data_IF_961530564661
#
_entry.id   IF_961530564661
#
_cell.length_a   1.000
_cell.length_b   1.000
_cell.length_c   1.000
_cell.angle_alpha   90.00
_cell.angle_beta   90.00
_cell.angle_gamma   90.00
#
_symmetry.space_group_name_H-M   'P 1'
#
loop_
_entity.id
_entity.type
_entity.pdbx_description
1 polymer ?
#
# COMPACT_ATOMS: atom_id res chain seq x y z
N UNK A 1 -34.47 29.39 12.83
CA UNK A 1 -34.14 28.82 11.34
C UNK A 1 -32.63 28.93 11.46
N UNK A 2 -31.87 29.55 11.71
CA UNK A 2 -30.32 29.54 11.61
C UNK A 2 -29.50 28.27 12.08
N UNK A 3 -30.10 27.78 13.58
CA UNK A 3 -29.49 26.72 14.16
C UNK A 3 -30.08 25.69 13.31
N UNK A 4 -30.79 25.45 12.71
CA UNK A 4 -31.44 24.42 12.31
C UNK A 4 -30.25 24.32 10.53
N UNK A 5 -30.21 25.41 10.07
CA UNK A 5 -29.15 25.65 8.99
C UNK A 5 -27.68 25.35 9.15
N UNK A 6 -26.71 25.80 10.33
CA UNK A 6 -25.76 25.56 11.08
C UNK A 6 -26.01 23.77 11.04
N UNK A 7 -26.32 23.46 12.02
CA UNK A 7 -26.61 21.92 12.00
C UNK A 7 -25.83 21.36 10.97
N UNK A 8 -27.32 21.14 10.02
CA UNK A 8 -27.30 21.18 8.28
C UNK A 8 -25.43 20.99 7.63
N UNK A 9 -24.96 21.85 7.51
CA UNK A 9 -23.68 22.56 7.10
C UNK A 9 -23.10 21.61 8.45
N UNK A 10 -23.05 21.56 9.43
CA UNK A 10 -22.06 20.69 10.27
C UNK A 10 -21.95 19.18 10.01
N UNK A 11 -23.14 18.39 9.86
CA UNK A 11 -23.32 17.07 9.63
C UNK A 11 -23.00 17.00 7.78
N UNK A 12 -22.90 17.63 7.29
CA UNK A 12 -22.52 17.74 5.79
C UNK A 12 -21.34 17.03 6.03
N UNK A 13 -20.41 18.84 6.84
CA UNK A 13 -18.79 19.05 6.92
C UNK A 13 -18.49 17.32 7.60
N UNK A 14 -19.15 16.66 8.53
CA UNK A 14 -18.11 15.96 9.32
C UNK A 14 -18.93 14.57 8.20
N UNK A 15 -19.29 14.40 7.38
CA UNK A 15 -19.96 13.32 6.56
C UNK A 15 -18.65 13.40 5.23
N UNK A 16 -18.23 14.48 4.78
CA UNK A 16 -16.82 15.05 3.60
C UNK A 16 -15.86 14.62 4.41
N UNK A 17 -15.58 15.08 5.46
CA UNK A 17 -14.29 14.39 6.61
C UNK A 17 -14.32 12.53 6.19
N UNK A 18 -15.15 11.82 6.25
CA UNK A 18 -14.95 10.55 6.53
C UNK A 18 -14.28 10.14 5.39
N UNK A 19 -14.11 10.22 3.56
CA UNK A 19 -13.62 9.84 2.50
C UNK A 19 -12.42 9.98 3.12
N UNK A 20 -11.50 10.52 3.95
CA UNK A 20 -10.18 11.28 3.86
C UNK A 20 -9.89 10.56 5.09
N UNK A 21 -10.36 10.24 6.34
CA UNK A 21 -9.94 9.23 7.55
C UNK A 21 -10.17 7.52 6.97
N UNK A 22 -11.23 7.41 6.60
CA UNK A 22 -11.26 6.13 6.16
C UNK A 22 -10.08 5.23 5.30
N UNK A 23 -9.47 5.82 4.75
CA UNK A 23 -8.43 5.29 3.58
C UNK A 23 -7.22 5.26 4.25
N UNK A 24 -6.80 6.41 5.16
CA UNK A 24 -5.77 6.18 6.12
C UNK A 24 -5.81 5.33 7.30
N UNK A 25 -7.23 4.95 7.74
CA UNK A 25 -7.33 3.97 9.33
C UNK A 25 -7.48 3.02 9.04
N UNK A 26 -8.01 2.49 8.05
CA UNK A 26 -8.70 1.15 7.62
C UNK A 26 -6.85 0.43 7.59
N UNK A 27 -6.45 -0.51 7.80
CA UNK A 27 -5.51 -1.39 7.79
C UNK A 27 -6.05 -2.27 6.47
N UNK A 28 -5.95 -1.79 5.13
CA UNK A 28 -6.12 -2.18 3.75
C UNK A 28 -5.18 -3.58 3.36
N UNK A 29 -4.50 -3.66 4.30
CA UNK A 29 -3.92 -4.98 4.52
C UNK A 29 -2.81 -4.95 3.04
N UNK A 30 -2.29 -3.36 2.36
CA UNK A 30 -1.28 -3.02 1.83
C UNK A 30 -0.19 -3.16 2.73
N UNK A 31 0.79 -3.31 2.31
CA UNK A 31 2.03 -3.56 3.42
C UNK A 31 3.52 -3.89 2.07
N UNK A 32 4.21 -2.70 2.06
CA UNK A 32 5.84 -2.83 1.33
C UNK A 32 7.20 -3.13 2.41
N UNK A 33 7.95 -4.34 1.87
CA UNK A 33 9.02 -4.56 2.54
C UNK A 33 10.11 -4.74 1.62
N UNK A 34 10.76 -3.99 1.80
CA UNK A 34 12.32 -3.74 1.38
C UNK A 34 13.54 -4.79 1.75
N UNK A 35 14.33 -5.44 1.65
CA UNK A 35 15.61 -5.74 2.51
C UNK A 35 16.92 -5.81 1.39
N UNK A 36 17.75 -5.22 1.84
CA UNK A 36 19.32 -5.42 0.85
C UNK A 36 20.00 -5.70 1.84
N UNK A 37 21.22 -6.94 1.74
CA UNK A 37 21.81 -7.49 2.17
C UNK A 37 23.42 -6.82 2.42
N UNK A 38 23.70 -6.32 1.43
CA UNK A 38 24.74 -5.23 1.81
C UNK A 38 24.76 -4.25 0.92
N UNK A 39 25.24 -3.29 1.19
CA UNK A 39 25.10 -1.59 0.44
C UNK A 39 25.50 -1.80 -0.55
N UNK A 40 25.98 -2.43 -1.69
CA UNK A 40 26.39 -2.91 -2.55
C UNK A 40 25.47 -3.52 -3.92
N UNK A 41 23.97 -3.53 -3.24
CA UNK A 41 22.81 -4.55 -4.33
C UNK A 41 23.41 -6.19 -4.34
N UNK A 42 24.35 -6.78 -3.49
CA UNK A 42 24.34 -8.38 -3.55
C UNK A 42 22.71 -8.05 -2.72
N UNK A 43 22.01 -8.74 -3.61
CA UNK A 43 20.34 -8.96 -2.72
C UNK A 43 19.77 -8.34 -2.49
N UNK A 44 18.90 -7.66 -2.77
CA UNK A 44 17.89 -7.01 -3.17
C UNK A 44 16.54 -7.20 -2.78
N UNK A 45 15.67 -7.55 -2.17
CA UNK A 45 14.35 -8.41 -2.04
C UNK A 45 13.40 -7.06 -1.73
N UNK A 46 12.11 -7.07 -2.52
CA UNK A 46 11.08 -6.06 -2.29
C UNK A 46 9.78 -7.20 -2.42
N UNK A 47 9.07 -7.00 -1.65
CA UNK A 47 8.04 -7.63 -1.52
C UNK A 47 6.61 -6.62 -0.97
N UNK A 48 5.71 -6.30 -2.09
CA UNK A 48 4.73 -5.59 -2.06
C UNK A 48 3.26 -6.09 -2.20
N UNK A 49 2.47 -5.97 -1.17
CA UNK A 49 1.14 -6.36 -1.39
C UNK A 49 0.18 -5.13 -1.50
N UNK A 50 -0.30 -5.48 -2.86
CA UNK A 50 -1.52 -4.17 -3.55
C UNK A 50 -2.78 -4.41 -2.87
N UNK A 51 -3.42 -5.12 -2.37
CA UNK A 51 -4.26 -6.01 -1.22
C UNK A 51 -4.43 -6.56 -0.46
N UNK A 52 -5.51 -6.12 0.54
CA UNK A 52 -5.43 -7.72 1.44
C UNK A 52 -6.33 -8.26 1.37
N UNK A 53 -6.68 -8.89 0.18
CA UNK A 53 -7.45 -10.24 -0.10
C UNK A 53 -6.15 -10.84 -0.96
N UNK A 54 -5.02 -10.16 -0.93
CA UNK A 54 -3.76 -10.99 -1.57
C UNK A 54 -4.00 -11.57 -2.93
N UNK A 55 -5.02 -11.04 -3.50
CA UNK A 55 -4.61 -10.89 -5.09
C UNK A 55 -3.46 -9.95 -6.13
N UNK A 56 -2.83 -9.36 -5.70
CA UNK A 56 -2.18 -8.43 -5.72
C UNK A 56 -0.61 -8.44 -5.40
N UNK A 57 0.21 -9.07 -5.59
CA UNK A 57 1.95 -9.99 -4.42
C UNK A 57 3.03 -9.55 -5.67
N UNK A 58 3.56 -9.19 -5.54
CA UNK A 58 5.02 -9.16 -6.06
C UNK A 58 6.09 -8.88 -5.13
N UNK A 59 6.95 -10.12 -5.62
CA UNK A 59 8.05 -10.03 -5.32
C UNK A 59 8.97 -10.16 -6.57
N UNK A 60 10.12 -9.09 -6.22
CA UNK A 60 11.55 -8.51 -6.85
C UNK A 60 12.38 -9.03 -6.37
N UNK A 61 13.40 -9.52 -6.99
CA UNK A 61 14.94 -9.58 -6.61
C UNK A 61 15.68 -8.77 -7.50
N UNK A 62 17.25 -8.57 -7.28
CA UNK A 62 18.10 -7.80 -7.53
C UNK A 62 19.42 -7.85 -7.18
N UNK A 63 20.34 -8.89 -7.76
CA UNK A 63 21.50 -8.79 -7.25
C UNK A 63 23.01 -8.62 -8.46
N UNK A 64 24.04 -7.76 -7.92
CA UNK A 64 25.38 -7.91 -8.22
C UNK A 64 26.08 -7.71 -7.31
N UNK A 65 27.32 -7.78 -7.29
CA UNK A 65 28.45 -7.12 -7.86
C UNK A 65 29.38 -7.47 -8.90
N UNK A 66 28.83 -8.79 -9.53
CA UNK A 66 29.25 -9.47 -10.91
C UNK A 66 28.70 -11.03 -10.95
N UNK A 67 27.37 -11.49 -10.34
CA UNK A 67 26.89 -12.73 -10.46
C UNK A 67 25.64 -12.72 -10.47
N UNK A 68 24.99 -11.74 -11.37
CA UNK A 68 23.82 -10.89 -11.17
C UNK A 68 22.44 -12.11 -11.06
N UNK A 69 21.62 -11.67 -10.53
CA UNK A 69 20.04 -12.27 -10.89
C UNK A 69 19.09 -11.74 -10.43
N UNK A 70 18.36 -11.60 -11.38
CA UNK A 70 17.21 -10.19 -11.82
C UNK A 70 16.01 -11.47 -11.75
N UNK A 71 14.89 -11.18 -10.78
CA UNK A 71 13.93 -12.04 -11.03
C UNK A 71 12.41 -11.17 -10.48
N UNK A 72 11.31 -11.20 -11.15
CA UNK A 72 10.00 -10.70 -10.70
C UNK A 72 9.06 -11.56 -11.03
N UNK A 73 8.30 -12.10 -9.86
CA UNK A 73 7.24 -12.50 -9.46
C UNK A 73 5.84 -11.94 -8.96
N UNK A 74 5.04 -12.08 -10.16
CA UNK A 74 3.64 -10.76 -9.58
C UNK A 74 2.32 -12.13 -9.99
N UNK A 75 1.56 -12.12 -8.62
CA UNK A 75 0.32 -12.57 -8.73
C UNK A 75 -0.87 -10.98 -8.93
N UNK A 76 -1.52 -11.31 -9.71
CA UNK A 76 -2.79 -10.47 -10.12
C UNK A 76 -4.04 -10.54 -9.71
N UNK A 77 -3.81 -12.57 -9.81
CA UNK A 77 -5.37 -12.81 -9.52
C UNK A 77 -5.44 -14.30 -8.43
N UNK A 78 -6.21 -14.57 -7.70
CA UNK A 78 -6.36 -15.40 -6.98
C UNK A 78 -7.47 -16.54 -7.34
N UNK A 79 -8.05 -15.99 -8.37
CA UNK A 79 -9.31 -17.11 -9.15
C UNK A 79 -8.40 -18.76 -9.07
#
# INVERSE_FOLDING_TARGET
MIAKIAILFAAIAAACANSILTTAILNTGVSTSSRSQDGLGNYAFNYGIGDGLGATNARAEIGDAAGNKQGTYTITDID
#
